data_IF_942903890886
#
_entry.id   IF_942903890886
#
_cell.length_a   1.000
_cell.length_b   1.000
_cell.length_c   1.000
_cell.angle_alpha   90.00
_cell.angle_beta   90.00
_cell.angle_gamma   90.00
#
_symmetry.space_group_name_H-M   'P 1'
#
loop_
_entity.id
_entity.type
_entity.pdbx_description
1 polymer ?
#
# COMPACT_ATOMS: atom_id res chain seq x y z
N UNK A 1 -0.76 -13.14 -5.26
CA UNK A 1 0.12 -13.15 -6.06
C UNK A 1 1.43 -13.63 -5.59
N UNK A 2 1.92 -14.68 -6.35
CA UNK A 2 2.75 -16.04 -5.72
C UNK A 2 4.22 -14.82 -5.79
N UNK A 3 5.19 -14.93 -5.13
CA UNK A 3 6.15 -14.24 -5.01
C UNK A 3 7.16 -14.61 -6.57
N UNK A 4 7.36 -13.97 -7.25
CA UNK A 4 8.08 -13.95 -8.44
C UNK A 4 9.81 -13.63 -8.54
N UNK A 5 10.07 -12.76 -7.39
CA UNK A 5 11.57 -12.05 -7.07
C UNK A 5 11.91 -12.21 -5.49
N UNK A 6 12.76 -12.80 -5.63
CA UNK A 6 13.75 -12.43 -3.93
C UNK A 6 14.02 -11.10 -3.94
N UNK A 7 13.84 -10.33 -2.62
CA UNK A 7 14.43 -8.83 -2.35
C UNK A 7 15.60 -9.31 -2.39
N UNK A 8 16.62 -8.45 -2.75
CA UNK A 8 18.18 -8.03 -2.14
C UNK A 8 18.59 -7.61 -0.97
N UNK A 9 18.98 -7.93 0.11
CA UNK A 9 19.56 -7.07 0.94
C UNK A 9 20.18 -5.74 0.09
N UNK A 10 19.62 -4.81 0.52
CA UNK A 10 20.33 -3.24 0.56
C UNK A 10 21.03 -2.85 1.59
N UNK A 11 21.94 -2.02 1.50
CA UNK A 11 22.73 -1.55 2.33
C UNK A 11 21.85 -0.11 3.35
N UNK A 12 21.79 0.18 4.67
CA UNK A 12 21.22 0.81 5.15
C UNK A 12 22.21 2.35 4.48
N UNK A 13 20.77 3.27 4.61
CA UNK A 13 20.67 4.03 3.61
C UNK A 13 20.30 5.31 5.35
N UNK A 14 21.23 6.41 5.73
CA UNK A 14 20.99 7.43 6.53
C UNK A 14 19.58 8.02 6.41
N UNK A 15 18.54 7.54 5.63
CA UNK A 15 16.86 7.57 5.66
C UNK A 15 16.22 6.61 6.33
N UNK A 16 17.02 5.27 6.29
CA UNK A 16 16.18 3.88 6.60
C UNK A 16 15.50 4.01 7.99
N UNK A 17 16.35 4.58 9.05
CA UNK A 17 15.85 4.12 10.17
C UNK A 17 14.54 5.52 10.89
N UNK A 18 14.76 6.20 10.06
CA UNK A 18 14.39 7.85 10.55
C UNK A 18 12.45 7.80 10.11
N UNK A 19 12.23 6.98 8.78
CA UNK A 19 11.37 6.97 7.80
C UNK A 19 10.67 5.54 7.76
N UNK A 20 11.45 4.46 7.90
CA UNK A 20 10.49 3.08 7.75
C UNK A 20 9.48 3.14 9.09
N UNK A 21 9.83 3.54 10.06
CA UNK A 21 8.65 3.81 11.43
C UNK A 21 8.48 4.75 11.51
N UNK A 22 7.36 5.22 10.88
CA UNK A 22 6.55 6.19 11.40
C UNK A 22 6.24 6.55 12.55
N UNK A 23 7.22 6.82 14.08
CA UNK A 23 6.78 7.42 14.99
C UNK A 23 6.55 8.62 14.81
N UNK A 24 5.24 8.70 15.36
CA UNK A 24 4.66 10.26 15.50
C UNK A 24 5.56 11.34 16.20
N UNK A 25 6.89 11.61 15.52
CA UNK A 25 7.67 12.62 16.26
C UNK A 25 8.04 13.58 15.18
N UNK A 26 7.00 14.45 15.37
CA UNK A 26 6.77 16.11 14.45
C UNK A 26 5.39 16.21 14.37
N UNK A 27 5.27 17.83 14.83
CA UNK A 27 4.20 18.65 15.07
C UNK A 27 2.92 18.53 13.82
N UNK A 28 3.55 17.81 12.79
CA UNK A 28 2.85 18.04 11.18
C UNK A 28 2.10 16.16 10.76
N UNK A 29 1.92 15.92 11.87
CA UNK A 29 0.65 14.77 11.92
C UNK A 29 0.80 13.71 10.35
N UNK A 30 1.72 13.77 9.54
CA UNK A 30 1.67 13.02 8.37
C UNK A 30 2.30 11.17 8.80
N UNK A 31 2.29 11.40 9.98
CA UNK A 31 2.10 9.61 9.95
C UNK A 31 1.21 8.51 10.56
N UNK A 32 1.27 7.60 9.07
CA UNK A 32 0.15 5.75 9.32
C UNK A 32 0.30 5.17 10.76
N UNK A 33 0.88 5.81 11.77
CA UNK A 33 1.21 4.49 13.18
C UNK A 33 -0.13 5.26 13.85
N UNK A 34 -0.94 5.79 14.02
CA UNK A 34 -2.01 6.48 14.80
C UNK A 34 -2.55 4.99 15.78
N UNK A 35 -2.33 3.85 15.80
CA UNK A 35 -2.69 2.80 16.82
C UNK A 35 -1.63 1.57 16.68
N UNK A 36 0.03 2.05 16.01
CA UNK A 36 0.80 0.97 16.11
C UNK A 36 1.15 0.26 17.93
N UNK A 37 1.35 1.28 18.56
CA UNK A 37 1.68 1.11 19.97
C UNK A 37 0.46 0.51 21.12
N UNK A 38 -0.83 0.57 20.06
CA UNK A 38 -1.59 -0.36 20.84
C UNK A 38 -1.80 -1.81 20.85
N UNK A 39 -1.30 -1.91 19.31
CA UNK A 39 -1.25 -3.72 18.63
C UNK A 39 -0.24 -4.54 19.23
N UNK A 40 1.25 -3.69 19.23
CA UNK A 40 2.20 -4.38 19.34
C UNK A 40 2.25 -4.74 20.56
N UNK A 41 1.42 -3.90 22.33
CA UNK A 41 1.43 -4.64 23.20
C UNK A 41 0.52 -5.66 23.99
N UNK A 42 -0.33 -5.90 22.80
CA UNK A 42 -1.39 -7.05 22.98
C UNK A 42 -1.07 -8.44 22.01
N UNK A 43 -0.22 -8.54 21.56
CA UNK A 43 0.35 -9.70 20.70
C UNK A 43 -0.33 -9.76 19.54
N UNK A 44 -1.26 -8.79 19.09
CA UNK A 44 -1.82 -9.36 17.80
C UNK A 44 -1.37 -9.38 16.15
N UNK A 45 -1.92 -10.42 15.20
CA UNK A 45 -1.53 -10.09 14.63
C UNK A 45 -1.14 -9.10 13.82
N UNK A 46 0.25 -8.55 12.87
CA UNK A 46 0.21 -7.14 12.36
C UNK A 46 -0.23 -6.64 11.41
N UNK A 47 -0.63 -5.76 11.15
CA UNK A 47 -1.14 -4.78 10.14
C UNK A 47 -0.59 -5.90 8.39
N UNK A 48 -2.34 -5.46 7.95
CA UNK A 48 -2.33 -6.27 6.11
C UNK A 48 -1.74 -4.69 5.58
N UNK A 49 -0.98 -4.91 4.36
CA UNK A 49 -1.52 -3.73 3.08
C UNK A 49 -1.76 -4.67 2.11
N UNK A 50 -2.87 -4.59 1.06
CA UNK A 50 -3.83 -4.84 -0.13
C UNK A 50 -3.80 -3.94 -1.05
N UNK A 51 -3.49 -4.48 -2.27
CA UNK A 51 -3.37 -3.97 -3.41
C UNK A 51 -4.38 -4.03 -3.87
N UNK A 52 -4.81 -3.28 -4.52
CA UNK A 52 -6.66 -2.75 -5.57
C UNK A 52 -6.23 -2.47 -6.64
N UNK A 53 -7.23 -2.84 -7.76
CA UNK A 53 -7.01 -1.75 -9.23
C UNK A 53 -8.40 -0.95 -8.60
N UNK A 54 -7.97 0.05 -9.82
CA UNK A 54 -9.07 0.98 -10.05
C UNK A 54 -10.64 0.85 -9.93
N UNK A 55 -10.38 -0.57 -10.57
CA UNK A 55 -12.33 -0.94 -10.22
C UNK A 55 -12.57 -1.60 -8.89
N UNK A 56 -11.55 -2.09 -7.99
CA UNK A 56 -11.89 -2.64 -6.89
C UNK A 56 -11.38 -4.45 -6.66
N UNK A 57 -11.18 -4.51 -7.29
CA UNK A 57 -10.35 -5.95 -7.60
C UNK A 57 -9.24 -5.83 -6.36
N UNK A 58 -9.07 -6.90 -5.57
CA UNK A 58 -8.14 -6.85 -4.81
C UNK A 58 -7.13 -8.33 -5.51
N UNK A 59 -5.45 -7.78 -5.38
CA UNK A 59 -4.92 -8.33 -6.26
C UNK A 59 -4.30 -9.14 -5.01
N UNK A 60 -4.06 -9.31 -4.08
CA UNK A 60 -3.57 -9.67 -3.05
C UNK A 60 -3.40 -8.91 -1.95
N UNK A 61 -2.44 -9.46 -0.78
CA UNK A 61 -2.45 -8.69 0.41
C UNK A 61 -0.39 -8.69 0.81
N UNK A 62 0.11 -7.99 1.73
CA UNK A 62 1.31 -8.55 1.74
C UNK A 62 1.21 -8.03 3.63
N UNK A 63 1.46 -8.96 4.66
CA UNK A 63 1.64 -9.14 5.97
C UNK A 63 2.61 -7.88 6.53
N UNK A 64 2.44 -7.04 7.33
CA UNK A 64 3.19 -6.06 7.99
C UNK A 64 3.46 -6.31 9.04
N UNK A 65 4.77 -6.99 9.45
CA UNK A 65 5.29 -7.81 10.54
C UNK A 65 5.35 -6.52 11.51
N UNK A 66 5.82 -5.24 11.41
CA UNK A 66 6.36 -4.38 12.14
C UNK A 66 5.79 -2.94 11.36
N UNK A 67 5.15 -1.99 12.28
CA UNK A 67 4.25 -1.01 11.70
C UNK A 67 4.38 -0.41 10.10
N UNK A 68 3.36 -0.07 9.21
CA UNK A 68 2.92 -0.28 7.77
C UNK A 68 4.49 1.37 7.81
N UNK A 69 5.05 1.31 6.49
CA UNK A 69 6.10 1.80 5.98
C UNK A 69 6.24 1.57 4.57
N UNK A 70 6.81 2.53 3.63
CA UNK A 70 7.17 2.10 2.66
C UNK A 70 7.94 1.25 2.40
N UNK A 71 8.92 0.60 3.03
CA UNK A 71 9.29 -0.82 3.29
C UNK A 71 8.48 -2.07 2.93
N UNK A 72 7.49 -2.03 3.21
CA UNK A 72 6.17 -3.00 3.04
C UNK A 72 5.46 -2.93 1.77
N UNK A 73 5.53 -1.71 1.38
CA UNK A 73 4.74 -1.03 0.07
C UNK A 73 5.90 -1.82 -1.23
N UNK A 74 7.15 -1.19 -1.00
CA UNK A 74 8.24 -1.56 -1.41
C UNK A 74 8.80 -3.67 -1.66
N UNK A 75 8.34 -3.92 -0.58
CA UNK A 75 8.83 -5.10 -0.67
C UNK A 75 8.03 -5.94 -1.48
N UNK A 76 6.87 -5.57 -0.73
CA UNK A 76 5.44 -6.38 -2.19
C UNK A 76 5.49 -5.77 -3.82
N UNK A 77 5.62 -4.53 -3.49
CA UNK A 77 5.83 -4.42 -5.33
C UNK A 77 7.17 -4.94 -6.40
N UNK A 78 7.98 -4.98 -5.68
CA UNK A 78 9.09 -5.68 -5.82
C UNK A 78 8.81 -7.11 -5.96
N UNK A 79 8.74 -7.92 -4.90
CA UNK A 79 8.60 -9.30 -4.91
C UNK A 79 7.48 -9.91 -5.76
N UNK A 80 6.78 -9.37 -5.87
CA UNK A 80 5.12 -9.77 -6.70
C UNK A 80 4.67 -9.53 -7.83
N UNK A 81 5.36 -8.32 -8.07
CA UNK A 81 5.18 -7.65 -9.78
C UNK A 81 6.55 -8.24 -10.63
N UNK A 82 6.12 -8.95 -12.03
CA UNK A 82 7.27 -9.40 -12.77
C UNK A 82 7.93 -7.84 -13.24
N UNK A 83 6.52 -6.99 -13.48
CA UNK A 83 7.00 -5.56 -14.66
C UNK A 83 6.41 -4.08 -13.35
N UNK A 84 6.94 -3.41 -12.76
CA UNK A 84 6.12 -2.23 -11.97
C UNK A 84 5.31 -1.94 -12.57
N UNK A 85 4.47 -1.69 -11.53
CA UNK A 85 2.78 -0.96 -11.72
C UNK A 85 3.12 0.31 -12.70
N UNK A 86 2.97 0.86 -14.00
CA UNK A 86 2.93 2.26 -14.15
C UNK A 86 2.18 3.86 -13.25
N UNK A 87 1.38 3.08 -12.64
CA UNK A 87 1.16 4.17 -11.40
C UNK A 87 1.06 3.09 -10.24
N UNK A 88 1.66 3.77 -8.91
CA UNK A 88 0.95 3.39 -8.39
C UNK A 88 0.42 4.53 -6.97
N UNK A 89 -0.42 4.39 -6.74
CA UNK A 89 -1.30 5.29 -5.88
C UNK A 89 -1.39 4.71 -3.95
N UNK A 90 -0.50 5.67 -3.13
CA UNK A 90 -0.58 5.61 -2.20
C UNK A 90 -0.65 6.68 -1.47
N UNK A 91 -1.18 6.86 -0.28
CA UNK A 91 -0.76 7.79 1.06
C UNK A 91 0.45 7.86 0.94
N UNK A 92 1.28 7.46 1.26
CA UNK A 92 2.85 7.94 1.60
C UNK A 92 3.75 7.69 0.31
N UNK A 93 2.99 7.80 -0.74
CA UNK A 93 3.95 7.86 -2.37
C UNK A 93 5.19 8.87 -1.93
N UNK A 94 5.16 10.03 -1.21
CA UNK A 94 5.85 11.00 -1.66
C UNK A 94 7.45 10.38 -0.72
N UNK A 95 7.39 9.39 -0.04
CA UNK A 95 8.32 8.61 0.51
C UNK A 95 8.98 7.77 -0.40
N UNK A 96 7.73 6.53 -0.39
CA UNK A 96 7.77 5.56 -1.34
C UNK A 96 8.80 5.43 -2.61
N UNK A 97 8.19 6.88 -3.46
CA UNK A 97 8.69 6.85 -5.26
C UNK A 97 10.14 6.71 -4.62
N UNK A 98 10.67 8.21 -3.94
CA UNK A 98 12.67 8.27 -3.82
C UNK A 98 13.24 6.41 -3.47
N UNK A 99 12.27 6.08 -2.43
CA UNK A 99 12.70 4.76 -1.95
C UNK A 99 12.89 3.50 -2.96
N UNK A 100 12.15 3.79 -3.53
CA UNK A 100 11.81 2.65 -5.30
C UNK A 100 13.28 3.32 -5.90
N UNK A 101 13.43 3.80 -6.46
CA UNK A 101 13.93 4.32 -7.05
C UNK A 101 15.76 4.00 -6.70
N UNK A 102 16.06 4.43 -5.33
CA UNK A 102 17.29 4.55 -4.68
C UNK A 102 17.66 3.13 -4.20
N UNK A 103 17.05 1.77 -4.33
CA UNK A 103 16.90 0.42 -5.07
C UNK A 103 16.92 -0.04 -5.91
N UNK A 104 16.35 0.25 -6.61
CA UNK A 104 15.51 -0.39 -7.58
C UNK A 104 15.27 0.47 -8.67
N UNK A 105 16.30 1.36 -9.37
CA UNK A 105 15.89 2.42 -10.16
C UNK A 105 15.35 1.70 -11.56
N UNK A 106 15.92 0.55 -11.98
CA UNK A 106 15.81 -0.45 -13.36
C UNK A 106 14.25 -0.57 -13.33
N UNK A 107 13.77 -1.20 -12.12
CA UNK A 107 12.41 -1.94 -12.40
C UNK A 107 11.68 -0.86 -12.20
N UNK A 108 11.84 0.31 -11.90
CA UNK A 108 10.76 1.27 -11.37
C UNK A 108 10.84 2.82 -12.27
N UNK A 109 11.88 2.44 -13.05
CA UNK A 109 12.01 3.79 -14.19
C UNK A 109 10.86 4.18 -14.82
N UNK A 110 9.27 3.30 -15.09
CA UNK A 110 8.52 3.54 -15.77
C UNK A 110 7.51 4.07 -14.92
N UNK A 111 7.28 4.02 -13.81
CA UNK A 111 6.56 4.08 -12.30
C UNK A 111 6.14 5.41 -11.45
N UNK A 112 5.40 6.09 -11.94
CA UNK A 112 4.76 7.18 -11.61
C UNK A 112 4.02 6.76 -10.32
N UNK A 113 4.47 7.61 -9.41
CA UNK A 113 4.00 7.24 -7.62
C UNK A 113 3.55 8.88 -7.18
N UNK A 114 2.12 8.25 -7.21
CA UNK A 114 0.86 9.25 -7.01
C UNK A 114 -0.01 9.20 -5.51
N UNK A 115 0.32 10.48 -4.51
CA UNK A 115 -0.38 10.81 -3.44
C UNK A 115 -2.04 10.27 -3.55
N UNK A 116 -2.89 9.58 -2.82
CA UNK A 116 -4.23 9.46 -2.87
C UNK A 116 -5.21 11.07 -2.65
N UNK A 117 -5.88 11.43 -3.10
CA UNK A 117 -6.41 12.56 -3.55
C UNK A 117 -6.81 13.23 -1.83
N UNK A 118 -7.65 11.77 -1.40
CA UNK A 118 -8.17 12.17 -0.06
C UNK A 118 -7.32 12.38 0.86
N UNK A 119 -5.84 12.39 0.88
CA UNK A 119 -4.81 12.59 1.92
C UNK A 119 -3.92 13.36 1.25
N UNK A 120 -3.76 13.99 -0.14
CA UNK A 120 -3.29 15.36 -0.18
C UNK A 120 -3.09 16.12 0.41
N UNK A 121 -4.58 16.63 1.37
CA UNK A 121 -4.27 18.06 2.09
C UNK A 121 -3.17 17.84 2.93
N UNK A 122 -2.83 16.62 3.40
CA UNK A 122 -2.30 16.51 4.65
C UNK A 122 -0.53 16.43 4.07
N UNK A 123 -0.15 16.66 2.35
CA UNK A 123 1.05 17.18 1.98
C UNK A 123 1.99 17.74 1.64
N UNK A 124 1.95 19.04 2.26
CA UNK A 124 2.00 20.41 1.78
C UNK A 124 3.57 20.54 1.35
N UNK A 125 4.23 20.16 1.84
CA UNK A 125 5.88 19.96 1.76
C UNK A 125 6.42 18.74 0.31
N UNK A 126 5.51 18.37 0.64
CA UNK A 126 6.06 17.10 -0.88
C UNK A 126 5.77 17.45 -2.02
N UNK A 127 7.14 16.78 -2.79
CA UNK A 127 7.30 17.35 -4.99
C UNK A 127 5.96 17.22 -5.24
N UNK A 128 5.64 18.09 -6.42
CA UNK A 128 4.03 18.07 -6.87
C UNK A 128 4.13 17.06 -7.73
N UNK A 129 5.48 16.48 -8.45
CA UNK A 129 5.27 15.14 -9.13
C UNK A 129 4.60 14.15 -8.16
N UNK A 130 3.81 14.26 -6.67
CA UNK A 130 3.19 13.18 -6.48
C UNK A 130 1.44 13.70 -6.28
N UNK A 131 1.26 14.61 -7.07
CA UNK A 131 -0.23 14.74 -6.95
C UNK A 131 -1.02 14.50 -8.26
N UNK A 132 -1.95 13.95 -8.32
CA UNK A 132 -2.58 13.51 -9.39
C UNK A 132 -3.02 14.56 -9.82
N UNK A 133 -3.24 16.23 -9.69
CA UNK A 133 -3.59 17.26 -10.08
C UNK A 133 -2.62 18.09 -10.71
N UNK A 134 -1.59 17.64 -10.66
CA UNK A 134 -0.33 17.58 -11.99
C UNK A 134 -0.12 16.78 -13.44
N UNK A 135 -1.24 15.83 -13.15
CA UNK A 135 -1.22 14.97 -14.33
C UNK A 135 -2.42 14.90 -14.90
N UNK A 136 -3.24 15.77 -14.98
CA UNK A 136 -4.32 16.40 -15.88
C UNK A 136 -4.32 15.88 -17.35
N UNK A 137 -3.31 16.08 -17.83
CA UNK A 137 -3.21 15.71 -19.72
C UNK A 137 -2.83 14.28 -19.57
N UNK A 138 -2.65 13.49 -18.65
CA UNK A 138 -2.51 12.18 -18.84
C UNK A 138 -3.21 11.27 -18.58
N UNK A 139 -4.35 10.33 -19.79
CA UNK A 139 -4.90 9.94 -19.58
C UNK A 139 -5.02 8.64 -18.57
N UNK A 140 -4.38 8.19 -17.95
CA UNK A 140 -3.87 6.78 -17.39
C UNK A 140 -4.42 7.49 -15.68
N UNK A 141 -3.68 8.14 -15.55
CA UNK A 141 -4.32 8.72 -14.18
C UNK A 141 -5.99 10.03 -14.12
N UNK A 142 -6.10 10.98 -15.32
CA UNK A 142 -6.66 11.97 -15.15
C UNK A 142 -8.05 11.37 -14.78
N UNK A 143 -8.49 9.86 -14.50
CA UNK A 143 -10.13 9.26 -14.98
C UNK A 143 -9.55 8.06 -13.75
N UNK A 144 -8.97 7.79 -13.34
CA UNK A 144 -8.29 7.08 -12.22
C UNK A 144 -8.69 7.17 -10.97
N UNK A 145 -10.13 6.31 -10.16
CA UNK A 145 -10.34 6.55 -9.36
C UNK A 145 -9.16 6.33 -8.04
N UNK A 146 -8.60 7.01 -8.06
CA UNK A 146 -7.62 7.29 -6.78
C UNK A 146 -7.87 6.63 -5.13
N UNK A 147 -9.33 6.26 -5.32
CA UNK A 147 -9.73 6.01 -3.78
C UNK A 147 -10.50 4.50 -3.70
N UNK A 148 -9.72 3.94 -5.03
CA UNK A 148 -9.85 2.91 -4.72
C UNK A 148 -9.62 1.53 -3.76
N UNK A 149 -8.42 1.92 -3.18
CA UNK A 149 -8.12 1.56 -2.06
C UNK A 149 -8.73 1.72 -0.54
N UNK A 150 -9.32 3.22 -0.56
CA UNK A 150 -9.92 3.15 0.53
C UNK A 150 -11.18 2.35 0.69
N UNK A 151 -11.94 2.60 -0.48
CA UNK A 151 -13.15 1.17 -0.45
C UNK A 151 -12.98 0.09 -0.69
N UNK A 152 -11.79 -0.34 -0.83
CA UNK A 152 -11.73 -1.37 -0.77
C UNK A 152 -10.65 -2.34 1.18
N UNK A 153 -10.56 -1.58 1.63
CA UNK A 153 -9.52 -1.04 3.02
C UNK A 153 -11.41 -1.27 3.52
N UNK A 154 -12.29 -0.41 3.44
CA UNK A 154 -14.07 -0.69 4.09
C UNK A 154 -13.83 -1.96 4.09
N UNK A 155 -13.92 -2.81 2.99
CA UNK A 155 -14.25 -4.13 3.22
C UNK A 155 -13.84 -4.90 4.14
N UNK A 156 -12.29 -5.00 4.18
CA UNK A 156 -11.66 -5.26 5.12
C UNK A 156 -11.41 -5.11 6.82
N UNK A 157 -12.29 -3.98 6.83
CA UNK A 157 -12.27 -3.56 8.21
C UNK A 157 -13.31 -4.20 8.60
N UNK A 158 -14.35 -5.12 7.54
CA UNK A 158 -15.62 -6.26 8.52
C UNK A 158 -14.84 -7.66 8.86
N UNK A 159 -13.74 -8.11 8.32
CA UNK A 159 -13.33 -8.86 8.99
C UNK A 159 -12.11 -8.58 10.04
N UNK A 160 -11.35 -7.70 10.33
CA UNK A 160 -10.65 -7.11 11.20
C UNK A 160 -10.81 -7.35 12.59
N UNK A 161 -12.19 -8.30 13.20
CA UNK A 161 -12.39 -8.52 14.30
C UNK A 161 -11.79 -9.76 14.82
N UNK A 162 -12.25 -10.60 13.70
CA UNK A 162 -11.87 -12.11 13.53
C UNK A 162 -10.42 -12.82 13.06
N UNK A 163 -10.06 -11.69 11.94
CA UNK A 163 -8.81 -11.67 12.04
C UNK A 163 -7.82 -11.74 12.76
N UNK A 164 -8.09 -10.78 14.25
CA UNK A 164 -7.29 -10.48 15.06
C UNK A 164 -7.16 -11.25 15.90
N UNK A 165 -8.08 -12.59 16.59
CA UNK A 165 -7.75 -13.56 17.19
C UNK A 165 -7.32 -15.12 16.66
N UNK A 166 -6.54 -14.63 15.50
CA UNK A 166 -6.52 -16.36 14.54
C UNK A 166 -4.96 -16.22 14.66
N UNK A 167 -4.30 -17.09 14.53
CA UNK A 167 -2.83 -17.46 14.06
C UNK A 167 -2.49 -16.78 13.06
N UNK A 168 -1.79 -16.26 12.52
CA UNK A 168 -0.99 -15.95 11.30
C UNK A 168 -0.93 -16.78 10.33
N UNK A 169 -1.32 -18.15 10.07
CA UNK A 169 -1.50 -19.16 9.19
C UNK A 169 -3.13 -19.04 8.80
N UNK A 170 -3.81 -19.14 9.61
CA UNK A 170 -5.37 -18.95 10.00
C UNK A 170 -6.04 -17.37 9.25
N UNK A 171 -5.11 -16.55 9.55
CA UNK A 171 -5.34 -15.32 9.46
C UNK A 171 -4.97 -14.93 7.92
N UNK A 172 -3.95 -15.78 7.02
CA UNK A 172 -3.74 -15.62 5.88
C UNK A 172 -4.48 -16.47 4.96
N UNK A 173 -5.06 -17.18 5.08
CA UNK A 173 -6.19 -18.20 4.78
C UNK A 173 -7.76 -17.82 4.53
N UNK A 174 -7.68 -17.22 5.78
CA UNK A 174 -8.97 -15.96 6.04
C UNK A 174 -9.19 -14.84 4.79
N UNK A 175 -8.37 -14.36 4.63
CA UNK A 175 -8.29 -13.32 4.48
C UNK A 175 -8.48 -13.24 3.13
N UNK A 176 -7.33 -14.53 2.67
CA UNK A 176 -7.25 -15.02 1.24
C UNK A 176 -8.65 -15.33 0.45
N UNK A 177 -9.25 -16.33 1.32
CA UNK A 177 -10.80 -16.32 1.22
C UNK A 177 -11.58 -15.64 1.10
N UNK A 178 -11.43 -14.49 1.58
CA UNK A 178 -12.12 -13.53 1.81
C UNK A 178 -12.56 -12.42 0.71
N UNK A 179 -10.99 -11.98 0.16
CA UNK A 179 -10.56 -11.37 -1.19
C UNK A 179 -11.36 -12.06 -2.18
N UNK A 180 -11.04 -13.23 -2.08
CA UNK A 180 -11.63 -14.38 -3.87
C UNK A 180 -13.01 -13.96 -3.84
N UNK A 181 -14.00 -14.16 -2.54
CA UNK A 181 -15.16 -13.89 -2.63
C UNK A 181 -15.45 -12.48 -2.87
N UNK A 182 -14.61 -11.43 -2.31
CA UNK A 182 -14.99 -10.25 -2.70
C UNK A 182 -14.73 -10.16 -4.11
N UNK A 183 -13.67 -10.02 -5.10
CA UNK A 183 -13.09 -10.50 -5.91
C UNK A 183 -14.37 -11.11 -7.13
N UNK A 184 -14.58 -12.33 -6.63
CA UNK A 184 -15.77 -12.69 -7.63
C UNK A 184 -17.22 -11.57 -7.45
N UNK A 185 -17.77 -11.23 -6.34
CA UNK A 185 -18.93 -10.46 -6.14
C UNK A 185 -18.53 -9.17 -7.38
N UNK A 186 -17.36 -7.95 -7.42
CA UNK A 186 -17.20 -7.15 -8.10
C UNK A 186 -17.48 -7.29 -9.10
N UNK A 187 -16.29 -8.57 -10.01
CA UNK A 187 -16.27 -9.04 -11.07
C UNK A 187 -17.58 -9.24 -12.08
N UNK A 188 -18.63 -9.68 -11.05
CA UNK A 188 -19.83 -9.88 -11.29
C UNK A 188 -20.84 -8.87 -11.58
N UNK A 189 -20.41 -7.56 -10.82
CA UNK A 189 -21.24 -6.23 -11.22
C UNK A 189 -20.67 -5.46 -11.86
N UNK A 190 -19.40 -5.45 -11.99
CA UNK A 190 -18.59 -5.13 -13.17
C UNK A 190 -19.04 -5.68 -14.75
N UNK A 191 -19.09 -6.80 -15.06
CA UNK A 191 -19.49 -7.55 -15.98
C UNK A 191 -20.98 -7.51 -16.23
N UNK A 192 -21.80 -6.70 -15.52
CA UNK A 192 -23.41 -6.00 -15.70
C UNK A 192 -23.38 -5.06 -16.00
N UNK A 193 -22.50 -3.85 -16.40
CA UNK A 193 -22.54 -2.47 -16.67
C UNK A 193 -21.70 -2.33 -18.20
#
# INVERSE_FOLDING_TARGET
MPKVRERPKYPGLRTDGKIDHNVVSGQDGIGCSKFFAEYGKKGYTGGILAFWCVHGICYGFHCIPDGEGRNDAFSALYTRWRVAPKVVIYDFACALGPYCMMREAEFFKDTIFIIDRFHSSGHKSCSPACFASNYVFDPDIRTTNTSAAEFGNSGLKRVRLPVRYMSQHHAVVYIHRFLSLWNRTRCKKLSRN
#
